data_IF_400670348089
#
_entry.id   IF_400670348089
#
_cell.length_a   1.000
_cell.length_b   1.000
_cell.length_c   1.000
_cell.angle_alpha   90.00
_cell.angle_beta   90.00
_cell.angle_gamma   90.00
#
_symmetry.space_group_name_H-M   'P 1'
#
loop_
_entity.id
_entity.type
_entity.pdbx_description
1 polymer ?
#
# COMPACT_ATOMS: atom_id res chain seq x y z
N UNK A 1 1.07 -24.14 19.25
CA UNK A 1 -0.29 -23.59 18.65
C UNK A 1 -0.23 -22.93 17.28
N UNK A 2 0.69 -22.51 16.94
CA UNK A 2 1.06 -21.98 15.79
C UNK A 2 0.27 -22.32 14.37
N UNK A 3 0.26 -23.87 14.39
CA UNK A 3 -0.15 -24.55 13.38
C UNK A 3 -1.46 -24.94 13.04
N UNK A 4 -2.16 -24.28 14.12
CA UNK A 4 -3.76 -24.84 13.59
C UNK A 4 -4.57 -23.65 12.35
N UNK A 5 -4.45 -22.19 12.44
CA UNK A 5 -4.77 -21.68 11.02
C UNK A 5 -3.58 -21.94 9.56
N UNK A 6 -2.54 -22.52 10.01
CA UNK A 6 -2.31 -23.06 8.81
C UNK A 6 -2.86 -24.11 8.23
N UNK A 7 -3.37 -25.33 9.05
CA UNK A 7 -4.10 -26.30 8.54
C UNK A 7 -5.54 -26.38 8.23
N UNK A 8 -6.06 -25.45 8.80
CA UNK A 8 -7.36 -25.16 8.93
C UNK A 8 -8.03 -24.23 7.75
N UNK A 9 -6.58 -22.84 7.62
CA UNK A 9 -7.87 -21.79 6.60
C UNK A 9 -6.63 -21.60 5.86
N UNK A 10 -5.83 -22.46 5.04
CA UNK A 10 -4.48 -22.52 4.27
C UNK A 10 -4.92 -21.14 3.85
N UNK A 11 -5.29 -21.32 2.51
CA UNK A 11 -5.75 -20.23 1.24
C UNK A 11 -5.71 -18.81 1.93
N UNK A 12 -6.51 -18.53 3.31
CA UNK A 12 -6.67 -17.58 3.86
C UNK A 12 -5.18 -17.24 4.08
N UNK A 13 -4.38 -17.94 5.15
CA UNK A 13 -2.92 -17.16 5.07
C UNK A 13 -2.43 -17.39 3.84
N UNK A 14 -2.07 -18.18 3.39
CA UNK A 14 -1.59 -17.73 2.10
C UNK A 14 -1.60 -16.04 1.53
N UNK A 15 -2.90 -16.20 1.21
CA UNK A 15 -3.05 -14.51 0.55
C UNK A 15 -2.63 -13.37 1.48
N UNK A 16 -2.76 -13.75 2.81
CA UNK A 16 -2.17 -12.77 3.79
C UNK A 16 -0.53 -12.41 3.38
N UNK A 17 -0.37 -13.75 3.60
CA UNK A 17 1.62 -13.71 3.28
C UNK A 17 1.55 -12.83 1.60
N UNK A 18 0.63 -13.61 0.83
CA UNK A 18 0.78 -12.72 -0.31
C UNK A 18 1.04 -11.64 -0.24
N UNK A 19 -0.02 -10.48 0.63
CA UNK A 19 -0.38 -9.24 0.94
C UNK A 19 0.81 -8.34 1.38
N UNK A 20 1.33 -9.49 2.21
CA UNK A 20 2.37 -8.93 3.14
C UNK A 20 3.84 -8.55 2.04
N UNK A 21 4.06 -9.40 1.48
CA UNK A 21 4.77 -9.52 0.41
C UNK A 21 4.70 -8.46 -0.83
N UNK A 22 3.91 -7.67 -1.03
CA UNK A 22 3.63 -6.83 -1.53
C UNK A 22 4.44 -5.62 -0.96
N UNK A 23 3.52 -5.17 0.20
CA UNK A 23 3.97 -4.03 1.00
C UNK A 23 5.57 -4.12 0.77
N UNK A 24 6.32 -5.65 1.53
CA UNK A 24 7.57 -5.76 1.02
C UNK A 24 8.62 -5.21 0.06
N UNK A 25 7.81 -5.82 -1.03
CA UNK A 25 8.08 -5.39 -2.56
C UNK A 25 8.33 -4.23 -2.78
N UNK A 26 7.36 -3.18 -2.45
CA UNK A 26 7.53 -1.74 -2.63
C UNK A 26 8.74 -1.30 -1.74
N UNK A 27 8.54 -1.69 -0.43
CA UNK A 27 9.69 -0.90 0.28
C UNK A 27 11.27 -1.52 -0.43
N UNK A 28 11.33 -2.50 -0.91
CA UNK A 28 12.45 -3.14 -1.21
C UNK A 28 12.76 -2.45 -2.87
N UNK A 29 12.04 -2.60 -3.83
CA UNK A 29 12.37 -1.68 -5.03
C UNK A 29 12.60 -0.02 -4.62
N UNK A 30 12.30 0.78 -4.10
CA UNK A 30 12.46 2.30 -3.29
C UNK A 30 13.81 1.71 -3.08
N UNK A 31 14.48 1.47 -2.05
CA UNK A 31 15.43 1.33 -0.91
C UNK A 31 16.33 0.80 -1.68
N UNK A 32 16.55 0.31 -2.48
CA UNK A 32 17.44 -1.01 -3.28
C UNK A 32 17.97 0.18 -4.59
N UNK A 33 16.90 0.93 -5.54
CA UNK A 33 17.14 1.89 -6.40
C UNK A 33 17.95 2.92 -5.96
N UNK A 34 18.70 3.47 -7.22
CA UNK A 34 19.65 5.08 -6.57
C UNK A 34 18.92 5.87 -6.31
N UNK A 35 19.57 7.40 -5.93
CA UNK A 35 18.90 7.98 -5.35
C UNK A 35 18.50 8.70 -6.59
N UNK A 36 18.97 9.27 -7.59
CA UNK A 36 18.28 9.72 -8.34
C UNK A 36 17.12 9.32 -9.00
N UNK A 37 17.19 7.99 -8.73
CA UNK A 37 15.53 7.29 -9.73
C UNK A 37 14.11 7.33 -8.67
N UNK A 38 14.75 7.20 -7.68
CA UNK A 38 13.88 6.58 -6.12
C UNK A 38 12.43 7.46 -6.72
N UNK A 39 12.61 9.24 -6.66
CA UNK A 39 11.30 9.18 -6.87
C UNK A 39 10.63 9.15 -7.94
N UNK A 40 11.09 8.48 -9.37
CA UNK A 40 10.17 7.96 -10.53
C UNK A 40 9.50 6.65 -10.06
N UNK A 41 10.72 6.11 -9.36
CA UNK A 41 10.48 4.68 -8.77
C UNK A 41 8.88 4.48 -7.38
N UNK A 42 9.02 6.06 -6.62
CA UNK A 42 7.74 6.50 -5.90
C UNK A 42 6.40 6.63 -6.61
N UNK A 43 6.66 7.31 -7.39
CA UNK A 43 5.73 7.87 -8.57
C UNK A 43 5.56 6.59 -9.03
N UNK A 44 6.00 5.74 -9.81
CA UNK A 44 5.29 4.53 -10.40
C UNK A 44 4.22 3.75 -9.25
N UNK A 45 4.77 3.80 -7.88
CA UNK A 45 3.58 2.76 -7.28
C UNK A 45 2.50 3.96 -6.61
N UNK A 46 2.56 5.47 -7.21
CA UNK A 46 1.55 6.19 -6.61
C UNK A 46 0.62 5.76 -7.77
N UNK A 47 1.03 5.45 -8.94
CA UNK A 47 0.11 5.11 -10.43
C UNK A 47 -0.68 3.77 -10.41
N UNK A 48 0.22 2.57 -9.67
CA UNK A 48 -0.06 1.53 -9.44
C UNK A 48 -1.25 1.76 -8.66
N UNK A 49 -1.08 2.28 -7.12
CA UNK A 49 -2.40 2.35 -6.63
C UNK A 49 -3.47 2.96 -6.93
N UNK A 50 -3.46 3.80 -7.84
CA UNK A 50 -4.89 4.77 -8.65
C UNK A 50 -5.47 3.45 -9.35
N UNK A 51 -4.49 2.76 -10.21
CA UNK A 51 -5.02 1.92 -11.53
C UNK A 51 -5.56 0.45 -10.20
N UNK A 52 -5.52 0.42 -8.93
CA UNK A 52 -5.95 -0.87 -8.11
C UNK A 52 -6.96 -0.18 -7.38
N UNK A 53 -7.36 1.48 -6.98
CA UNK A 53 -8.47 2.05 -6.92
C UNK A 53 -9.57 1.76 -7.79
N UNK A 54 -8.92 1.86 -9.31
CA UNK A 54 -10.49 1.76 -10.37
C UNK A 54 -10.37 0.62 -10.42
N UNK A 55 -10.13 -0.40 -10.22
CA UNK A 55 -10.42 -1.67 -10.39
C UNK A 55 -11.24 -1.98 -9.03
N UNK A 56 -11.36 -1.11 -7.66
CA UNK A 56 -12.00 -1.61 -6.75
C UNK A 56 -10.89 -2.62 -5.33
N UNK A 57 -9.34 -2.97 -6.24
CA UNK A 57 -8.88 -3.43 -4.97
C UNK A 57 -8.49 -2.82 -4.31
N UNK A 58 -9.06 -2.56 -3.09
CA UNK A 58 -8.78 -2.03 -2.12
C UNK A 58 -7.74 -2.72 -1.16
N UNK A 59 -7.38 -3.81 -1.11
CA UNK A 59 -6.65 -4.86 -0.39
C UNK A 59 -4.91 -4.23 -0.90
N UNK A 60 -5.12 -4.64 -2.30
CA UNK A 60 -4.08 -4.47 -3.23
C UNK A 60 -3.50 -2.68 -2.79
N UNK A 61 -4.33 -2.17 -2.72
CA UNK A 61 -4.27 -0.12 -2.44
C UNK A 61 -3.62 -0.07 -1.33
N UNK A 62 -3.85 -0.76 -0.27
CA UNK A 62 -3.91 -0.89 1.35
C UNK A 62 -2.05 -0.84 1.50
N UNK A 63 -1.87 -2.38 0.71
CA UNK A 63 -0.35 -3.05 0.54
C UNK A 63 0.34 -2.14 -0.47
N UNK A 64 0.15 -1.39 -1.29
CA UNK A 64 0.75 -0.13 -1.98
C UNK A 64 1.22 0.74 -0.99
N UNK A 65 -0.12 1.21 0.07
CA UNK A 65 0.34 2.62 0.37
C UNK A 65 0.96 1.77 1.85
N UNK A 66 0.92 1.15 2.49
CA UNK A 66 1.91 0.28 3.43
C UNK A 66 3.35 0.16 2.99
N UNK A 67 3.70 -0.32 2.36
CA UNK A 67 5.01 0.02 1.73
C UNK A 67 5.80 1.33 1.71
N UNK A 68 4.51 2.61 1.07
CA UNK A 68 5.32 3.70 0.80
C UNK A 68 5.48 4.45 2.29
N UNK A 69 4.13 4.07 3.21
CA UNK A 69 4.32 4.54 4.19
C UNK A 69 4.86 4.23 5.30
N UNK A 70 5.89 3.14 4.96
CA UNK A 70 6.94 2.37 5.52
C UNK A 70 8.24 3.24 6.13
N UNK A 71 8.72 3.10 7.02
CA UNK A 71 9.40 4.08 7.75
C UNK A 71 10.97 4.35 7.48
N UNK A 72 10.95 3.25 6.66
CA UNK A 72 12.65 3.38 5.41
C UNK A 72 12.60 3.82 4.46
N UNK A 73 10.53 4.22 3.50
CA UNK A 73 10.57 4.67 2.67
C UNK A 73 10.88 6.32 3.51
N UNK A 74 9.31 6.61 4.00
CA UNK A 74 9.60 7.83 4.84
C UNK A 74 10.92 8.70 5.15
N UNK A 75 11.78 8.20 5.50
CA UNK A 75 12.99 8.55 5.57
C UNK A 75 13.63 9.76 4.53
N UNK A 76 13.46 9.14 3.47
CA UNK A 76 13.65 9.71 2.58
C UNK A 76 12.72 11.45 2.24
N UNK A 77 13.37 12.41 2.50
CA UNK A 77 12.21 13.91 2.86
C UNK A 77 11.96 14.37 1.40
N UNK A 78 12.97 14.02 0.38
CA UNK A 78 11.98 14.60 -0.99
C UNK A 78 10.66 13.43 -1.53
N UNK A 79 10.57 12.82 -0.73
CA UNK A 79 9.31 12.15 -1.41
C UNK A 79 8.05 12.18 -0.45
N UNK A 80 8.67 13.04 0.80
CA UNK A 80 7.47 13.12 1.66
C UNK A 80 6.15 13.90 0.93
N UNK A 81 6.53 14.76 -0.29
CA UNK A 81 4.95 15.47 -0.17
C UNK A 81 4.17 15.17 -1.02
N UNK A 82 3.40 13.61 -1.25
CA UNK A 82 2.61 13.15 -1.83
C UNK A 82 1.71 12.91 -0.34
N UNK A 83 0.34 12.88 -0.03
CA UNK A 83 -0.04 13.52 1.00
C UNK A 83 -0.96 12.14 0.42
N UNK A 84 -0.97 10.78 0.21
CA UNK A 84 -1.39 9.90 -0.04
C UNK A 84 -2.60 9.61 0.81
N UNK A 85 -2.15 10.17 1.96
CA UNK A 85 -3.58 9.82 3.33
C UNK A 85 -4.82 10.32 2.78
N UNK A 86 -5.06 11.44 1.97
CA UNK A 86 -6.13 11.99 1.19
C UNK A 86 -6.11 11.21 0.01
N UNK A 87 -6.03 10.36 -0.31
CA UNK A 87 -6.17 9.73 -1.33
C UNK A 87 -7.11 7.91 -0.98
N UNK A 88 -6.30 7.74 -0.09
CA UNK A 88 -6.59 5.99 0.61
C UNK A 88 -7.93 6.46 1.23
N UNK A 89 -8.03 7.81 2.00
CA UNK A 89 -8.77 7.68 3.24
C UNK A 89 -9.94 8.48 2.95
N UNK A 90 -9.72 9.12 1.45
CA UNK A 90 -11.04 10.13 1.04
C UNK A 90 -11.78 9.53 0.09
N UNK A 91 -12.39 8.59 0.04
CA UNK A 91 -13.34 8.54 -1.05
C UNK A 91 -14.86 9.48 -1.06
N UNK A 92 -14.47 10.74 -1.49
CA UNK A 92 -15.47 11.72 -1.51
C UNK A 92 -16.51 10.59 -1.98
N UNK A 93 -17.74 10.65 -1.77
CA UNK A 93 -18.75 9.92 -2.21
C UNK A 93 -19.80 11.09 -3.16
N UNK A 94 -20.12 10.49 -4.39
CA UNK A 94 -20.69 11.00 -5.49
C UNK A 94 -22.03 11.34 -4.93
N UNK A 95 -22.27 11.89 -3.79
CA UNK A 95 -23.59 12.46 -3.15
C UNK A 95 -22.55 13.91 -2.00
N UNK A 96 -21.87 13.72 -1.93
CA UNK A 96 -20.73 14.77 -1.16
C UNK A 96 -20.48 14.92 0.45
N UNK A 97 -20.70 13.49 1.01
CA UNK A 97 -20.61 12.75 2.23
C UNK A 97 -19.41 11.99 2.35
N UNK A 98 -18.29 12.83 3.34
CA UNK A 98 -17.30 11.91 4.06
C UNK A 98 -17.97 10.73 5.01
N UNK A 99 -17.29 9.92 4.64
CA UNK A 99 -17.42 8.26 5.11
C UNK A 99 -15.44 7.85 5.37
N UNK A 100 -16.09 7.87 7.07
CA UNK A 100 -14.75 7.41 7.93
C UNK A 100 -15.33 5.99 7.82
N UNK A 101 -14.01 4.93 7.50
CA UNK A 101 -13.77 3.39 7.73
C UNK A 101 -13.39 3.30 9.13
N UNK A 102 -14.03 3.27 9.70
CA UNK A 102 -13.48 2.84 11.73
C UNK A 102 -14.49 3.19 12.49
N UNK A 103 -15.33 3.02 13.09
CA UNK A 103 -16.00 2.75 14.51
C UNK A 103 -15.42 1.65 15.14
#
# INVERSE_FOLDING_TARGET
MTHDKLNRAPNVVNMIFFCESISSWVQFEIIAEKPANRYRTYEKFIRIAKELDKINNQYGLLQVFAGLDSHYVCRFKNLETVNIFAFVFFKKKRDGTDQFWYQ
#
